data_IF_895546756468
#
_entry.id   IF_895546756468
#
_cell.length_a   1.000
_cell.length_b   1.000
_cell.length_c   1.000
_cell.angle_alpha   90.00
_cell.angle_beta   90.00
_cell.angle_gamma   90.00
#
_symmetry.space_group_name_H-M   'P 1'
#
loop_
_entity.id
_entity.type
_entity.pdbx_description
1 polymer ?
#
# COMPACT_ATOMS: atom_id res chain seq x y z
N UNK A 1 7.11 -2.18 -24.07
CA UNK A 1 7.33 -0.96 -23.26
C UNK A 1 7.19 -1.74 -22.31
N UNK A 2 8.30 -1.77 -21.32
CA UNK A 2 7.88 -2.42 -19.87
C UNK A 2 7.09 -1.11 -18.92
N UNK A 3 6.24 -1.77 -18.54
CA UNK A 3 5.48 -0.80 -17.39
C UNK A 3 6.08 -0.18 -16.11
N UNK A 4 6.12 0.88 -16.00
CA UNK A 4 7.28 1.41 -14.80
C UNK A 4 6.81 0.92 -13.34
N UNK A 5 8.01 0.95 -12.69
CA UNK A 5 7.54 0.14 -11.66
C UNK A 5 6.71 1.36 -10.59
N UNK A 6 6.07 1.17 -10.03
CA UNK A 6 5.50 2.46 -8.80
C UNK A 6 5.53 1.69 -7.50
N UNK A 7 5.90 2.72 -6.89
CA UNK A 7 6.00 3.13 -5.76
C UNK A 7 4.76 3.16 -4.94
N UNK A 8 4.24 2.35 -4.05
CA UNK A 8 3.26 3.17 -2.92
C UNK A 8 3.99 3.28 -1.67
N UNK A 9 3.91 4.46 -0.78
CA UNK A 9 4.26 4.45 0.95
C UNK A 9 2.94 4.54 1.40
N UNK A 10 2.72 3.99 2.28
CA UNK A 10 1.69 3.95 3.21
C UNK A 10 2.11 4.32 4.96
N UNK A 11 1.91 5.42 5.45
CA UNK A 11 2.34 5.68 6.92
C UNK A 11 1.40 5.27 7.69
N UNK A 12 1.64 4.68 8.74
CA UNK A 12 0.50 4.49 9.74
C UNK A 12 1.13 5.03 11.28
N UNK A 13 0.62 5.61 11.99
CA UNK A 13 0.52 5.77 13.22
C UNK A 13 -0.82 5.46 14.15
N UNK A 14 -0.73 4.15 15.03
CA UNK A 14 -1.58 4.04 15.65
C UNK A 14 -3.21 4.11 15.37
N UNK A 15 -3.49 3.69 14.00
CA UNK A 15 -4.63 3.84 13.23
C UNK A 15 -5.15 2.02 13.56
N UNK A 16 -6.72 2.05 13.87
CA UNK A 16 -7.50 1.06 13.73
C UNK A 16 -7.18 0.04 12.81
N UNK A 17 -6.62 -0.82 13.17
CA UNK A 17 -6.42 -2.30 12.35
C UNK A 17 -7.57 -2.93 11.01
N UNK A 18 -8.70 -2.18 10.90
CA UNK A 18 -9.94 -1.84 9.96
C UNK A 18 -9.25 -1.47 9.00
N UNK A 19 -8.94 0.20 9.03
CA UNK A 19 -8.59 1.20 8.63
C UNK A 19 -7.06 0.15 7.42
N UNK A 20 -6.31 0.14 8.51
CA UNK A 20 -4.92 -0.43 7.80
C UNK A 20 -5.25 -1.81 6.68
N UNK A 21 -6.16 -2.61 7.14
CA UNK A 21 -6.43 -4.10 6.53
C UNK A 21 -6.98 -3.51 5.50
N UNK A 22 -8.54 -1.99 5.21
CA UNK A 22 -8.51 -1.83 4.01
C UNK A 22 -7.90 -1.21 3.30
N UNK A 23 -7.30 -0.26 3.90
CA UNK A 23 -5.71 0.32 2.90
C UNK A 23 -4.96 -0.62 2.18
N UNK A 24 -4.40 -1.74 2.77
CA UNK A 24 -3.75 -2.82 2.21
C UNK A 24 -4.68 -3.14 0.89
N UNK A 25 -5.61 -3.79 1.48
CA UNK A 25 -6.33 -4.67 0.76
C UNK A 25 -6.97 -4.06 -0.81
N UNK A 26 -7.69 -2.46 -0.43
CA UNK A 26 -7.31 -1.53 -1.45
C UNK A 26 -6.35 -1.36 -2.39
N UNK A 27 -4.95 -1.39 -1.80
CA UNK A 27 -3.89 -0.99 -2.88
C UNK A 27 -3.60 -2.64 -3.44
N UNK A 28 -3.17 -3.56 -2.86
CA UNK A 28 -3.33 -4.46 -3.18
C UNK A 28 -4.39 -5.27 -4.71
N UNK A 29 -5.69 -4.93 -4.60
CA UNK A 29 -6.55 -4.78 -6.31
C UNK A 29 -6.48 -4.17 -6.67
N UNK A 30 -5.67 -3.33 -6.36
CA UNK A 30 -5.55 -2.45 -7.85
C UNK A 30 -5.16 -2.91 -9.45
N UNK A 31 -5.65 -2.53 -10.22
CA UNK A 31 -5.70 -3.14 -11.58
C UNK A 31 -4.33 -2.91 -12.11
N UNK A 32 -3.26 -2.23 -11.61
CA UNK A 32 -1.67 -1.72 -12.09
C UNK A 32 -1.46 -3.35 -11.46
N UNK A 33 -0.12 -3.93 -12.21
CA UNK A 33 0.48 -4.86 -11.74
C UNK A 33 2.19 -4.59 -11.42
N UNK A 34 2.47 -3.93 -11.39
CA UNK A 34 3.90 -3.55 -11.30
C UNK A 34 4.05 -2.55 -10.00
N UNK A 35 3.72 -3.21 -8.68
CA UNK A 35 3.48 -1.89 -8.23
C UNK A 35 4.58 -2.64 -6.54
N UNK A 36 5.25 -1.76 -6.41
CA UNK A 36 6.01 -1.65 -5.12
C UNK A 36 5.36 -1.28 -3.94
N UNK A 37 4.94 -2.21 -2.80
CA UNK A 37 4.30 -1.46 -1.38
C UNK A 37 4.75 -1.34 -0.69
N UNK A 38 5.03 -0.40 0.53
CA UNK A 38 5.88 -0.15 1.16
C UNK A 38 5.10 0.61 2.86
N UNK A 39 5.00 -0.30 3.85
CA UNK A 39 4.15 0.07 4.73
C UNK A 39 5.59 0.84 5.80
N UNK A 40 5.12 2.18 6.11
CA UNK A 40 6.09 2.82 7.35
C UNK A 40 4.91 2.91 8.17
N UNK A 41 5.77 1.92 9.34
CA UNK A 41 4.64 2.05 10.77
C UNK A 41 6.20 3.18 11.60
N UNK A 42 5.18 3.65 12.41
CA UNK A 42 5.73 4.66 13.56
C UNK A 42 5.09 4.31 14.89
N UNK A 43 4.87 3.33 15.05
CA UNK A 43 4.07 3.06 16.56
C UNK A 43 4.92 2.77 17.77
#
# INVERSE_FOLDING_TARGET
MEKPLISVVMATFNEPVEYITASIKSILEQTYSNLEFIIADDS
#
